data_IF_361092913920
#
_entry.id   IF_361092913920
#
_cell.length_a   1.000
_cell.length_b   1.000
_cell.length_c   1.000
_cell.angle_alpha   90.00
_cell.angle_beta   90.00
_cell.angle_gamma   90.00
#
_symmetry.space_group_name_H-M   'P 1'
#
loop_
_entity.id
_entity.type
_entity.pdbx_description
1 polymer ?
#
# COMPACT_ATOMS: atom_id res chain seq x y z
N UNK A 1 -1.89 8.35 -24.08
CA UNK A 1 -2.22 7.31 -23.52
C UNK A 1 -2.46 6.18 -23.82
N UNK A 2 -1.82 5.85 -25.25
CA UNK A 2 -1.34 3.80 -25.16
C UNK A 2 -0.51 3.70 -24.57
N UNK A 3 0.94 4.08 -24.01
CA UNK A 3 1.77 4.21 -22.97
C UNK A 3 1.04 3.67 -21.49
N UNK A 4 0.39 4.53 -20.85
CA UNK A 4 -0.10 4.79 -20.14
C UNK A 4 -1.00 3.39 -19.74
N UNK A 5 -1.99 3.03 -20.48
CA UNK A 5 -2.84 2.06 -21.02
C UNK A 5 -1.62 0.56 -20.94
N UNK A 6 -0.82 0.50 -21.20
CA UNK A 6 -0.03 -0.40 -21.60
C UNK A 6 0.91 -0.86 -20.38
N UNK A 7 0.91 0.52 -19.32
CA UNK A 7 1.46 0.55 -18.07
C UNK A 7 0.76 -0.18 -17.13
N UNK A 8 -0.08 0.22 -16.72
CA UNK A 8 -1.64 -0.13 -15.83
C UNK A 8 -1.90 -1.72 -16.68
N UNK A 9 -2.06 -1.78 -17.57
CA UNK A 9 -1.98 -2.98 -17.48
C UNK A 9 -1.24 -4.02 -17.57
N UNK A 10 -0.30 -3.92 -17.39
CA UNK A 10 0.97 -4.44 -17.28
C UNK A 10 0.95 -4.47 -15.57
N UNK A 11 0.57 -3.81 -14.84
CA UNK A 11 0.83 -3.63 -13.73
C UNK A 11 -0.66 -4.32 -12.77
N UNK A 12 -1.74 -4.28 -13.34
CA UNK A 12 -3.19 -4.66 -13.19
C UNK A 12 -2.59 -6.40 -13.14
N UNK A 13 -2.35 -6.74 -14.54
CA UNK A 13 -1.38 -8.60 -14.50
C UNK A 13 -0.44 -8.92 -13.21
N UNK A 14 0.15 -7.96 -12.78
CA UNK A 14 1.64 -8.34 -12.13
C UNK A 14 0.47 -8.56 -10.40
N UNK A 15 -0.25 -7.63 -10.05
CA UNK A 15 -1.35 -7.48 -9.08
C UNK A 15 -1.77 -9.13 -8.90
N UNK A 16 -2.38 -9.09 -10.11
CA UNK A 16 -3.23 -10.62 -9.96
C UNK A 16 -2.46 -11.87 -9.84
N UNK A 17 -1.22 -11.78 -10.44
CA UNK A 17 -0.60 -12.60 -10.68
C UNK A 17 0.27 -13.18 -8.59
N UNK A 18 0.42 -11.67 -7.77
CA UNK A 18 0.54 -11.35 -6.85
C UNK A 18 -0.22 -11.88 -5.47
N UNK A 19 -1.65 -11.56 -6.26
CA UNK A 19 -2.92 -12.28 -5.47
C UNK A 19 -3.05 -13.58 -5.26
N UNK A 20 -2.95 -14.58 -6.30
CA UNK A 20 -2.65 -15.50 -6.19
C UNK A 20 -1.73 -16.12 -5.78
N UNK A 21 -0.19 -15.44 -6.10
CA UNK A 21 1.19 -15.91 -5.56
C UNK A 21 1.04 -15.85 -3.93
N UNK A 22 -0.14 -15.87 -3.07
CA UNK A 22 -0.04 -15.64 -1.69
C UNK A 22 0.43 -14.03 -1.05
N UNK A 23 0.86 -13.27 -1.72
CA UNK A 23 0.78 -11.68 -1.57
C UNK A 23 -0.22 -10.92 -0.18
N UNK A 24 -1.43 -11.76 -0.61
CA UNK A 24 -2.23 -11.11 0.52
C UNK A 24 -2.01 -11.99 1.82
N UNK A 25 -1.51 -13.12 1.91
CA UNK A 25 -1.06 -14.22 2.96
C UNK A 25 -0.12 -13.21 4.05
N UNK A 26 1.03 -12.66 2.89
CA UNK A 26 2.16 -12.42 3.17
C UNK A 26 1.88 -10.46 4.32
N UNK A 27 0.99 -9.99 3.31
CA UNK A 27 0.55 -8.85 4.11
C UNK A 27 -0.60 -8.79 5.18
N UNK A 28 -1.28 -10.01 5.01
CA UNK A 28 -1.98 -10.29 6.33
C UNK A 28 -1.41 -11.12 7.61
N UNK A 29 -0.09 -11.45 7.25
CA UNK A 29 0.71 -12.05 8.35
C UNK A 29 1.68 -10.96 9.03
N UNK A 30 1.74 -9.69 7.77
CA UNK A 30 3.04 -8.81 8.45
C UNK A 30 1.74 -7.66 9.44
N UNK A 31 1.07 -7.12 8.90
CA UNK A 31 -0.01 -6.27 8.89
C UNK A 31 -0.99 -6.36 9.70
N UNK A 32 -1.99 -7.68 9.60
CA UNK A 32 -2.85 -8.04 10.04
C UNK A 32 -2.79 -8.16 11.84
N UNK A 33 -1.54 -8.40 12.84
CA UNK A 33 -1.44 -7.42 14.13
C UNK A 33 -1.87 -6.04 14.12
N UNK A 34 -1.74 -4.93 13.50
CA UNK A 34 -2.06 -3.52 13.21
C UNK A 34 -3.99 -3.60 12.57
N UNK A 35 -3.72 -4.27 11.62
CA UNK A 35 -5.07 -4.04 11.05
C UNK A 35 -6.38 -4.64 11.73
N UNK A 36 -6.09 -5.72 12.72
CA UNK A 36 -7.23 -6.13 13.65
C UNK A 36 -7.09 -5.06 14.91
N UNK A 37 -6.28 -4.14 15.05
CA UNK A 37 -6.66 -3.06 16.02
C UNK A 37 -7.36 -1.91 15.81
N UNK A 38 -7.08 -1.41 14.06
CA UNK A 38 -7.37 -0.40 13.48
C UNK A 38 -8.65 -0.64 13.24
N UNK A 39 -9.24 -2.28 12.67
CA UNK A 39 -10.31 -2.13 12.18
C UNK A 39 -11.05 -3.34 13.30
N UNK A 40 -11.49 -3.26 14.85
CA UNK A 40 -11.62 -4.19 15.78
C UNK A 40 -13.06 -4.18 15.39
N UNK A 41 -13.97 -3.71 14.79
CA UNK A 41 -15.18 -4.22 14.48
C UNK A 41 -15.39 -5.50 13.36
N UNK A 42 -14.39 -5.56 12.88
CA UNK A 42 -14.11 -6.57 11.23
C UNK A 42 -14.07 -8.16 12.05
N UNK A 43 -14.59 -8.69 12.21
CA UNK A 43 -14.57 -10.69 11.89
C UNK A 43 -13.10 -10.83 11.71
N UNK A 44 -12.59 -11.80 12.29
CA UNK A 44 -11.49 -12.21 11.91
C UNK A 44 -11.51 -13.08 10.80
N UNK A 45 -10.07 -12.84 9.88
CA UNK A 45 -10.72 -13.87 8.72
C UNK A 45 -11.75 -13.55 7.52
N UNK A 46 -12.91 -12.26 7.87
CA UNK A 46 -13.69 -12.07 6.96
C UNK A 46 -13.33 -11.93 5.50
N UNK A 47 -13.57 -12.17 4.66
CA UNK A 47 -13.32 -11.87 3.50
C UNK A 47 -12.85 -9.91 2.63
N UNK A 48 -13.60 -9.09 3.42
CA UNK A 48 -13.23 -8.04 3.06
C UNK A 48 -11.78 -7.29 3.71
N UNK A 49 -10.91 -8.01 4.73
CA UNK A 49 -9.93 -7.60 4.92
C UNK A 49 -8.48 -7.93 3.44
N UNK A 50 -9.12 -8.77 2.67
CA UNK A 50 -8.24 -8.92 1.67
C UNK A 50 -8.45 -8.26 0.66
N UNK A 51 -9.75 -7.75 0.61
CA UNK A 51 -9.82 -6.31 -0.11
C UNK A 51 -9.43 -4.78 0.22
N UNK A 52 -9.64 -5.00 1.45
CA UNK A 52 -8.94 -3.75 1.66
C UNK A 52 -7.25 -3.99 1.60
N UNK A 53 -6.37 -4.87 2.05
CA UNK A 53 -5.40 -4.99 2.09
C UNK A 53 -4.96 -5.08 0.46
N UNK A 54 -5.75 -5.37 -0.30
CA UNK A 54 -5.48 -5.24 -2.03
C UNK A 54 -5.46 -3.73 -2.40
N UNK A 55 -7.03 -3.20 -2.06
CA UNK A 55 -6.57 -1.73 -2.00
C UNK A 55 -5.67 -0.69 -1.68
N UNK A 56 -5.01 -1.11 -0.58
CA UNK A 56 -4.14 -0.56 -0.01
C UNK A 56 -2.73 -1.10 -0.16
N UNK A 57 -2.68 -1.89 -0.59
CA UNK A 57 -1.55 -1.93 -1.87
C UNK A 57 -1.28 -1.86 -2.93
N UNK A 58 -2.23 -1.47 -3.61
CA UNK A 58 -2.67 -0.26 -4.90
C UNK A 58 -1.94 0.87 -4.76
N UNK A 59 -3.10 1.57 -3.50
CA UNK A 59 -2.43 2.70 -3.24
C UNK A 59 -1.16 3.09 -2.89
N UNK A 60 -0.21 1.92 -2.09
CA UNK A 60 1.13 2.48 -1.66
C UNK A 60 2.47 2.16 -3.23
N UNK A 61 1.61 1.58 -3.89
CA UNK A 61 2.42 1.50 -5.26
C UNK A 61 2.09 2.34 -6.48
N UNK A 62 1.56 3.64 -5.89
CA UNK A 62 0.65 4.66 -6.47
C UNK A 62 -0.06 4.10 -7.67
N UNK A 63 -0.51 3.02 -7.32
CA UNK A 63 -1.64 2.44 -8.70
C UNK A 63 -2.90 2.41 -8.73
N UNK A 64 -3.33 4.24 -8.72
CA UNK A 64 -4.54 4.91 -8.74
C UNK A 64 -5.37 4.53 -9.09
N UNK A 65 -5.44 4.02 -10.53
CA UNK A 65 -6.69 3.24 -11.74
C UNK A 65 -6.91 1.98 -10.97
N UNK A 66 -6.17 1.08 -10.71
CA UNK A 66 -6.02 -0.41 -9.77
C UNK A 66 -6.83 -0.18 -8.89
N UNK A 67 -6.57 0.74 -7.53
CA UNK A 67 -6.98 0.90 -6.10
C UNK A 67 -7.90 1.52 -5.68
N UNK A 68 -8.94 1.98 -7.21
CA UNK A 68 -10.44 2.19 -7.28
C UNK A 68 -11.57 0.98 -7.07
N UNK A 69 -11.39 0.01 -8.04
CA UNK A 69 -12.40 -1.02 -7.93
C UNK A 69 -11.87 -1.67 -7.06
N UNK A 70 -10.67 -2.01 -6.16
CA UNK A 70 -10.63 -2.52 -5.49
C UNK A 70 -11.55 -1.94 -4.13
N UNK A 71 -11.21 -0.40 -4.17
CA UNK A 71 -12.16 0.09 -3.03
C UNK A 71 -13.37 -0.19 -2.77
N UNK A 72 -13.76 -0.20 -3.68
CA UNK A 72 -15.12 -0.11 -4.01
C UNK A 72 -15.85 -1.20 -3.45
N UNK A 73 -15.02 -2.97 -3.82
CA UNK A 73 -14.99 -3.70 -3.47
C UNK A 73 -15.11 -4.23 -1.73
N UNK A 74 -13.90 -3.15 -1.41
CA UNK A 74 -13.63 -3.39 0.36
C UNK A 74 -15.17 -2.36 0.60
N UNK A 75 -15.37 -1.13 0.53
CA UNK A 75 -16.78 -0.55 0.99
C UNK A 75 -17.91 -1.81 0.91
N UNK A 76 -18.37 -2.35 -0.74
CA UNK A 76 -19.18 -2.85 -0.55
C UNK A 76 -19.54 -4.01 0.67
N UNK A 77 -18.11 -5.04 0.75
CA UNK A 77 -17.98 -5.63 1.75
C UNK A 77 -18.35 -5.28 3.22
N UNK A 78 -17.52 -4.28 3.53
CA UNK A 78 -17.60 -3.28 4.95
C UNK A 78 -19.20 -2.85 5.02
N UNK A 79 -19.79 -2.56 3.99
CA UNK A 79 -21.35 -2.37 3.98
C UNK A 79 -22.15 -3.47 4.13
N UNK A 80 -21.86 -4.22 3.69
CA UNK A 80 -22.55 -5.91 4.37
C UNK A 80 -22.22 -6.09 5.60
N UNK A 81 -21.37 -6.07 6.27
CA UNK A 81 -20.92 -5.77 7.94
C UNK A 81 -21.91 -5.05 8.82
N UNK A 82 -22.07 -3.38 7.79
CA UNK A 82 -22.73 -2.65 8.84
C UNK A 82 -24.06 -2.70 9.07
N UNK A 83 -24.33 -2.56 10.44
CA UNK A 83 -25.88 -2.63 11.36
C UNK A 83 -26.94 -1.39 10.87
N UNK A 84 -26.19 -0.45 10.41
CA UNK A 84 -26.89 0.93 10.11
C UNK A 84 -26.53 1.25 8.43
N UNK A 85 -27.33 1.01 7.48
CA UNK A 85 -27.09 1.11 6.01
C UNK A 85 -27.03 2.64 5.58
N UNK A 86 -27.48 3.23 6.33
CA UNK A 86 -27.64 4.89 6.35
C UNK A 86 -26.61 5.78 6.70
N UNK A 87 -25.87 4.71 7.56
CA UNK A 87 -24.83 5.51 8.07
C UNK A 87 -23.37 4.84 7.67
N UNK A 88 -22.72 5.64 8.00
CA UNK A 88 -20.95 4.93 7.84
C UNK A 88 -20.56 4.47 9.22
N UNK A 89 -20.23 3.45 8.69
CA UNK A 89 -19.47 2.80 10.19
C UNK A 89 -17.97 3.09 10.48
N UNK A 90 -18.02 2.25 11.61
CA UNK A 90 -16.35 2.91 12.20
C UNK A 90 -14.89 2.72 11.12
N UNK A 91 -15.24 0.87 10.45
CA UNK A 91 -14.68 0.59 10.00
C UNK A 91 -14.52 1.34 8.40
N UNK A 92 -15.55 1.63 7.95
CA UNK A 92 -15.96 2.37 6.68
C UNK A 92 -14.79 3.83 6.56
N UNK A 93 -15.13 4.91 7.62
CA UNK A 93 -14.41 5.59 8.28
C UNK A 93 -13.05 5.17 8.26
N UNK A 94 -12.67 4.68 8.88
CA UNK A 94 -11.09 4.49 9.24
C UNK A 94 -10.50 3.80 7.75
N UNK A 95 -11.21 3.15 6.89
CA UNK A 95 -10.73 2.55 5.53
C UNK A 95 -10.79 4.12 4.84
N UNK A 96 -11.36 4.45 4.64
CA UNK A 96 -11.56 5.95 3.45
C UNK A 96 -10.43 6.80 4.28
N UNK A 97 -10.22 7.40 5.68
CA UNK A 97 -9.17 7.96 5.85
C UNK A 97 -7.93 7.18 5.59
N UNK A 98 -7.97 5.67 5.32
CA UNK A 98 -6.49 5.59 4.74
C UNK A 98 -6.48 5.93 3.61
N UNK A 99 -7.06 5.52 2.85
CA UNK A 99 -7.41 5.86 1.42
C UNK A 99 -6.78 7.39 0.70
N UNK A 100 -7.77 8.36 1.70
CA UNK A 100 -7.50 9.61 1.54
C UNK A 100 -6.10 10.46 1.58
N UNK A 101 -5.77 9.66 3.32
CA UNK A 101 -4.12 9.85 3.10
C UNK A 101 -3.01 9.81 2.34
N UNK A 102 -3.51 8.09 1.57
CA UNK A 102 -2.93 7.79 0.87
C UNK A 102 -1.08 7.49 0.81
N UNK A 103 -0.92 6.76 2.29
CA UNK A 103 0.56 6.00 2.19
C UNK A 103 1.00 5.69 0.42
N UNK A 104 1.87 6.41 0.08
CA UNK A 104 2.80 5.88 -1.33
C UNK A 104 3.87 5.20 -0.80
N UNK A 105 4.17 4.41 -1.20
CA UNK A 105 5.55 4.29 -1.00
C UNK A 105 6.74 4.66 -1.73
N UNK A 106 5.77 4.10 -3.20
CA UNK A 106 6.00 4.01 -4.24
C UNK A 106 5.30 4.73 -5.68
N UNK A 107 5.31 5.97 -6.10
CA UNK A 107 4.56 6.88 -6.83
C UNK A 107 4.74 6.43 -8.45
N UNK A 108 4.25 5.28 -8.87
CA UNK A 108 4.51 4.89 -10.16
C UNK A 108 3.82 5.92 -11.06
N UNK A 109 2.75 5.93 -11.15
CA UNK A 109 2.24 6.60 -12.19
C UNK A 109 2.27 8.18 -12.39
N UNK A 110 2.47 8.90 -11.20
CA UNK A 110 3.24 10.05 -11.11
C UNK A 110 4.56 10.04 -11.85
N UNK A 111 5.56 9.12 -11.78
CA UNK A 111 6.89 8.92 -12.34
C UNK A 111 6.47 9.17 -13.27
N UNK A 112 6.04 7.38 -14.28
CA UNK A 112 5.74 7.45 -15.27
C UNK A 112 4.94 8.57 -16.37
N UNK A 113 4.33 9.60 -15.36
CA UNK A 113 3.34 11.01 -16.03
C UNK A 113 4.96 11.79 -16.55
N UNK A 114 5.44 11.53 -15.22
CA UNK A 114 6.99 13.29 -15.00
C UNK A 114 7.82 12.84 -16.42
N UNK A 115 7.97 11.08 -16.90
CA UNK A 115 8.78 10.82 -17.55
C UNK A 115 8.24 10.63 -18.84
N UNK A 116 7.25 10.93 -19.29
CA UNK A 116 6.52 11.21 -21.06
C UNK A 116 6.46 12.69 -21.11
N UNK A 117 6.28 13.38 -20.29
CA UNK A 117 6.47 14.76 -19.92
C UNK A 117 7.79 15.44 -20.32
N UNK A 118 8.54 14.15 -19.69
CA UNK A 118 10.01 14.67 -20.38
C UNK A 118 10.58 15.12 -19.32
N UNK A 119 10.42 14.96 -17.84
CA UNK A 119 10.85 15.54 -16.76
C UNK A 119 12.89 14.94 -17.07
N UNK A 120 13.61 15.92 -16.65
CA UNK A 120 15.24 15.56 -16.95
C UNK A 120 14.92 14.19 -15.74
N UNK A 121 14.87 14.14 -14.52
CA UNK A 121 14.48 13.12 -13.38
C UNK A 121 13.32 13.37 -13.00
N UNK A 122 12.70 12.05 -13.54
CA UNK A 122 11.55 11.68 -13.38
C UNK A 122 11.13 11.06 -11.56
N UNK A 123 12.17 10.57 -11.10
CA UNK A 123 12.37 9.92 -9.72
C UNK A 123 12.50 10.67 -8.52
N UNK A 124 13.06 11.95 -8.86
CA UNK A 124 13.14 12.70 -7.43
C UNK A 124 12.24 12.96 -6.86
N UNK A 125 10.64 13.32 -6.86
CA UNK A 125 9.95 13.59 -6.07
C UNK A 125 9.55 12.05 -5.24
N UNK A 126 10.01 11.10 -5.47
CA UNK A 126 9.79 9.99 -4.26
C UNK A 126 10.25 10.14 -3.26
N UNK A 127 11.22 10.63 -2.81
CA UNK A 127 11.27 11.13 -1.31
C UNK A 127 9.96 12.07 -0.96
N UNK A 128 10.31 13.29 -1.69
CA UNK A 128 8.66 13.84 -0.72
C UNK A 128 7.30 13.37 -0.74
N UNK A 129 7.21 12.96 -2.02
CA UNK A 129 6.08 12.21 -1.73
C UNK A 129 5.60 11.10 -0.67
N UNK A 130 6.94 10.51 -0.29
CA UNK A 130 7.07 9.49 0.50
C UNK A 130 6.67 10.40 2.44
N UNK A 131 7.51 11.43 2.25
CA UNK A 131 7.16 12.23 3.36
C UNK A 131 6.07 12.35 3.40
N UNK A 132 5.22 13.50 2.69
CA UNK A 132 4.24 13.62 2.15
C UNK A 132 3.07 13.39 2.83
N UNK A 133 3.17 12.18 2.22
CA UNK A 133 2.14 10.90 2.09
C UNK A 133 2.17 9.90 3.72
N UNK A 134 3.24 10.11 4.75
CA UNK A 134 3.83 9.77 5.47
C UNK A 134 3.36 10.23 6.49
N UNK A 135 3.37 11.60 6.40
CA UNK A 135 2.92 12.09 7.72
C UNK A 135 1.10 12.67 7.96
N UNK A 136 0.73 12.70 6.22
CA UNK A 136 -0.98 12.54 5.71
C UNK A 136 -1.69 11.36 6.62
N UNK A 137 -0.83 10.56 6.30
CA UNK A 137 -1.43 8.79 7.13
C UNK A 137 -1.30 8.66 8.13
N UNK A 138 -0.13 9.09 9.31
CA UNK A 138 -0.08 9.50 10.39
C UNK A 138 -0.71 10.57 11.04
N UNK A 139 -1.53 11.25 11.06
CA UNK A 139 -2.35 12.53 11.06
C UNK A 139 -3.92 11.87 10.75
N UNK A 140 -4.17 11.18 9.86
CA UNK A 140 -5.66 10.41 9.67
C UNK A 140 -5.52 9.52 10.37
N UNK A 141 -4.90 8.69 10.95
CA UNK A 141 -4.73 7.73 11.73
C UNK A 141 -4.97 7.84 13.36
N UNK A 142 -4.06 9.35 13.48
CA UNK A 142 -4.29 9.05 15.02
C UNK A 142 -5.62 10.21 15.13
N UNK A 143 -6.38 11.41 13.82
CA UNK A 143 -7.03 11.90 13.94
C UNK A 143 -8.75 10.66 14.03
N UNK A 144 -8.49 9.53 13.48
CA UNK A 144 -9.49 8.58 13.37
C UNK A 144 -9.82 7.92 14.47
N UNK A 145 -8.66 7.89 15.12
CA UNK A 145 -8.62 6.79 15.98
C UNK A 145 -8.92 7.30 17.41
N UNK A 146 -8.49 8.59 17.68
CA UNK A 146 -9.14 9.64 18.54
C UNK A 146 -10.64 9.44 18.58
N UNK A 147 -11.23 9.76 17.20
CA UNK A 147 -12.43 10.17 17.29
C UNK A 147 -13.49 8.33 17.69
N UNK A 148 -12.61 7.29 17.09
CA UNK A 148 -13.23 5.85 17.76
C UNK A 148 -13.10 5.31 18.57
N UNK A 149 -12.07 6.10 19.82
CA UNK A 149 -11.73 5.48 20.97
C UNK A 149 -10.57 4.50 20.44
N UNK A 150 -9.97 4.39 19.64
CA UNK A 150 -9.03 3.16 19.42
C UNK A 150 -7.89 4.00 20.38
N UNK A 151 -7.14 2.97 21.08
CA UNK A 151 -6.21 3.58 22.23
C UNK A 151 -4.99 2.99 21.56
N UNK A 152 -3.98 3.97 20.78
CA UNK A 152 -2.78 4.61 20.19
C UNK A 152 -1.87 3.78 21.09
N UNK A 153 -2.11 4.01 22.36
CA UNK A 153 -0.86 3.65 23.43
C UNK A 153 -0.50 1.83 23.38
N UNK A 154 -1.61 1.31 22.50
CA UNK A 154 -1.42 0.05 22.43
C UNK A 154 0.10 -0.74 21.68
N UNK A 155 0.60 -1.55 22.30
CA UNK A 155 1.87 -2.09 22.30
C UNK A 155 2.35 -2.38 20.50
N UNK A 156 1.35 -3.12 19.53
CA UNK A 156 0.92 -3.31 18.46
C UNK A 156 1.24 -2.07 17.69
N UNK A 157 -0.01 -1.33 17.83
CA UNK A 157 0.01 0.44 17.34
C UNK A 157 1.15 1.07 17.36
N UNK A 158 1.88 1.13 18.90
CA UNK A 158 2.75 1.87 18.56
C UNK A 158 4.47 1.48 18.56
N UNK A 159 4.12 0.21 18.23
CA UNK A 159 5.51 -1.05 17.26
C UNK A 159 5.34 -0.19 15.49
N UNK A 160 4.16 -0.65 15.16
CA UNK A 160 4.31 -0.16 14.06
C UNK A 160 4.42 1.36 13.64
N UNK A 161 3.91 2.40 14.09
CA UNK A 161 3.52 3.66 13.71
C UNK A 161 5.16 4.03 14.36
N UNK A 162 5.52 3.55 15.49
CA UNK A 162 7.16 3.93 15.84
C UNK A 162 7.93 3.99 14.98
N UNK A 163 8.26 2.29 14.41
CA UNK A 163 9.11 2.03 13.51
C UNK A 163 8.90 2.50 12.41
N UNK A 164 7.97 3.20 11.58
CA UNK A 164 7.90 3.71 10.70
C UNK A 164 7.98 4.86 10.73
N UNK A 165 8.09 5.46 11.75
CA UNK A 165 8.39 6.67 12.15
C UNK A 165 9.73 6.97 12.46
N UNK A 166 10.74 6.00 13.05
CA UNK A 166 11.80 6.08 12.98
C UNK A 166 12.50 5.29 11.86
N UNK A 167 12.32 4.89 11.17
CA UNK A 167 12.36 4.40 9.83
C UNK A 167 12.15 6.12 9.30
N UNK A 168 11.41 6.37 8.78
CA UNK A 168 11.49 8.05 8.18
C UNK A 168 12.30 8.93 8.45
N UNK A 169 12.33 9.03 9.93
CA UNK A 169 13.37 9.89 10.28
C UNK A 169 14.63 9.29 10.45
N UNK A 170 15.16 8.36 10.13
CA UNK A 170 16.49 7.60 9.63
C UNK A 170 16.70 8.33 8.32
N UNK A 171 15.38 7.36 7.20
CA UNK A 171 15.90 8.32 5.59
C UNK A 171 16.11 9.86 5.85
N UNK A 172 14.99 10.76 6.86
CA UNK A 172 15.30 12.28 6.74
C UNK A 172 16.68 12.58 7.12
N UNK A 173 17.37 11.94 8.33
CA UNK A 173 18.66 11.93 8.53
C UNK A 173 19.80 12.27 7.60
N UNK A 174 19.53 10.13 6.77
CA UNK A 174 20.56 10.08 5.97
C UNK A 174 20.60 10.77 4.29
N UNK A 175 19.28 11.33 4.23
CA UNK A 175 19.14 12.16 3.30
C UNK A 175 19.50 13.99 3.38
N UNK A 176 20.15 13.78 4.58
CA UNK A 176 20.40 15.48 5.67
C UNK A 176 21.81 15.50 5.36
N UNK A 177 22.58 14.18 5.53
CA UNK A 177 23.94 14.29 5.27
C UNK A 177 24.46 13.97 3.86
N UNK A 178 23.88 13.96 2.58
CA UNK A 178 24.01 14.11 1.24
C UNK A 178 23.89 15.19 0.47
N UNK A 179 24.72 15.45 -0.75
CA UNK A 179 24.76 16.40 -1.74
C UNK A 179 23.37 16.56 -2.26
N UNK A 180 23.34 17.51 -2.89
CA UNK A 180 22.29 17.54 -3.99
C UNK A 180 22.18 16.25 -4.67
N UNK A 181 23.71 16.54 -5.70
CA UNK A 181 23.56 15.17 -6.48
C UNK A 181 23.83 13.84 -5.97
N UNK A 182 23.77 13.42 -5.32
CA UNK A 182 23.72 12.29 -4.25
C UNK A 182 22.52 11.90 -3.81
N UNK A 183 21.82 12.61 -2.95
CA UNK A 183 20.10 12.83 -2.86
C UNK A 183 19.62 12.11 -4.33
N UNK A 184 19.59 12.56 -5.74
CA UNK A 184 19.58 11.85 -6.85
C UNK A 184 19.51 10.73 -7.26
N UNK A 185 20.64 10.83 -7.06
CA UNK A 185 21.24 9.18 -7.22
C UNK A 185 20.94 8.44 -6.62
N UNK A 186 21.08 8.24 -4.79
CA UNK A 186 20.33 7.67 -3.90
C UNK A 186 19.16 7.60 -4.62
N UNK A 187 18.11 8.48 -4.34
CA UNK A 187 17.01 8.23 -4.40
C UNK A 187 16.47 7.61 -5.64
N UNK A 188 16.85 8.00 -7.11
CA UNK A 188 16.79 6.81 -7.67
C UNK A 188 17.24 5.46 -8.06
N UNK A 189 18.47 5.63 -7.40
CA UNK A 189 18.92 3.81 -7.15
C UNK A 189 17.60 3.34 -6.20
N UNK A 190 17.25 3.82 -5.22
CA UNK A 190 16.58 2.69 -4.13
C UNK A 190 15.24 3.16 -4.73
N UNK A 191 14.21 3.68 -5.39
CA UNK A 191 13.49 3.72 -6.63
C UNK A 191 13.53 2.55 -7.37
N UNK A 192 14.41 2.79 -8.10
CA UNK A 192 14.44 1.33 -8.63
C UNK A 192 14.93 -0.26 -8.33
N UNK A 193 15.84 -0.04 -7.70
CA UNK A 193 16.18 -0.95 -6.65
C UNK A 193 14.58 -1.79 -6.14
N UNK A 194 14.44 -0.98 -5.54
CA UNK A 194 12.83 -1.36 -4.83
C UNK A 194 11.79 -2.15 -5.82
N UNK A 195 11.61 -1.18 -7.10
CA UNK A 195 10.75 -1.61 -7.96
C UNK A 195 10.72 -2.78 -8.74
N UNK A 196 12.26 -3.68 -9.11
CA UNK A 196 12.56 -4.42 -9.55
C UNK A 196 12.38 -5.43 -8.08
N UNK A 197 12.90 -5.40 -6.81
CA UNK A 197 12.69 -6.25 -5.91
C UNK A 197 11.00 -6.57 -5.98
N UNK A 198 10.10 -5.40 -5.94
CA UNK A 198 8.92 -5.63 -5.88
C UNK A 198 8.33 -6.68 -7.31
N UNK A 199 8.62 -6.71 -8.38
CA UNK A 199 8.52 -7.15 -9.70
C UNK A 199 8.69 -8.59 -9.42
N UNK A 200 10.21 -8.91 -9.68
CA UNK A 200 10.60 -10.21 -9.23
C UNK A 200 9.89 -11.18 -8.28
N UNK A 201 9.70 -10.04 -7.41
CA UNK A 201 8.74 -10.88 -5.92
C UNK A 201 7.63 -11.88 -6.52
N UNK A 202 6.58 -10.78 -6.98
CA UNK A 202 5.51 -11.09 -7.91
C UNK A 202 6.24 -12.19 -8.61
N UNK A 203 6.74 -11.98 -9.33
CA UNK A 203 7.22 -13.03 -10.43
C UNK A 203 7.33 -14.31 -9.99
N UNK A 204 8.54 -14.58 -9.29
CA UNK A 204 8.85 -15.75 -7.77
C UNK A 204 7.30 -16.33 -7.14
N UNK A 205 6.60 -15.54 -7.01
CA UNK A 205 5.32 -15.57 -6.17
C UNK A 205 4.18 -16.10 -7.17
N UNK A 206 4.33 -15.69 -8.24
CA UNK A 206 3.53 -16.30 -9.15
C UNK A 206 3.84 -17.91 -9.93
N UNK A 207 5.28 -17.81 -9.80
CA UNK A 207 5.54 -19.44 -10.62
C UNK A 207 5.95 -20.50 -9.64
N UNK A 208 5.77 -19.97 -7.96
CA UNK A 208 5.70 -21.01 -7.21
C UNK A 208 4.30 -21.38 -7.24
N UNK A 209 3.60 -20.67 -7.32
CA UNK A 209 1.83 -20.85 -7.10
C UNK A 209 1.29 -22.05 -8.67
N UNK A 210 2.02 -21.56 -10.07
CA UNK A 210 1.69 -22.38 -10.70
C UNK A 210 2.30 -23.86 -10.85
N UNK A 211 3.75 -23.68 -10.38
CA UNK A 211 4.54 -25.26 -9.82
C UNK A 211 3.54 -25.60 -8.89
N UNK A 212 3.10 -25.52 -8.06
CA UNK A 212 2.02 -26.20 -6.97
C UNK A 212 0.63 -26.37 -7.62
N UNK A 213 0.53 -25.46 -8.31
CA UNK A 213 -0.96 -26.38 -9.04
C UNK A 213 -1.21 -27.50 -9.93
N UNK A 214 0.31 -26.88 -10.55
CA UNK A 214 0.23 -28.32 -12.05
C UNK A 214 0.71 -29.75 -11.06
N UNK A 215 1.38 -29.52 -9.90
CA UNK A 215 1.27 -30.77 -8.88
C UNK A 215 0.11 -31.76 -8.52
N UNK A 216 -0.52 -30.77 -7.55
CA UNK A 216 -1.84 -30.91 -7.36
C UNK A 216 -3.13 -31.29 -8.29
N UNK A 217 -2.52 -31.20 -10.36
CA UNK A 217 -3.68 -31.88 -10.86
C UNK A 217 -2.87 -33.02 -11.27
N UNK A 218 -1.64 -33.44 -10.97
CA UNK A 218 -1.16 -34.70 -11.16
C UNK A 218 -1.39 -35.58 -10.92
N UNK A 219 -1.91 -35.52 -9.29
CA UNK A 219 -2.18 -36.76 -8.04
C UNK A 219 -3.87 -37.11 -8.38
#
# INVERSE_FOLDING_TARGET
SLGLTGVLSLWLGIMRIGEQGGVIALFSRLLGPLFSKLFPDIPKGHPVTGSIFMNLAANMLGLDNAATPLGLKAMEGLQELNPKKDTASNPMIMFLVLNTSGLTLIPISIMVYRAQLGAAQPTDIFVPILLATFFSTLAGIVAVSIYQRINLFNRTILFFLGGMSLLVAGIIYFFNTLSRNQIDIYSTTFANVFLFLIIIGFIVAGIRNCLLYTSDAAD
#
